data_IF_086910732234
#
_entry.id   IF_086910732234
#
_cell.length_a   1.000
_cell.length_b   1.000
_cell.length_c   1.000
_cell.angle_alpha   90.00
_cell.angle_beta   90.00
_cell.angle_gamma   90.00
#
_symmetry.space_group_name_H-M   'P 1'
#
loop_
_entity.id
_entity.type
_entity.pdbx_description
1 polymer ?
#
# COMPACT_ATOMS: atom_id res chain seq x y z
N UNK A 1 39.80 17.78 -62.00
CA UNK A 1 40.44 17.91 -60.83
C UNK A 1 38.88 18.19 -59.74
N UNK A 2 38.14 17.13 -59.43
CA UNK A 2 37.29 17.27 -58.22
C UNK A 2 37.68 15.94 -57.26
N UNK A 3 38.02 16.47 -56.50
CA UNK A 3 38.30 15.73 -55.40
C UNK A 3 38.52 15.88 -53.51
N UNK A 4 38.55 17.17 -53.92
CA UNK A 4 39.54 17.71 -52.34
C UNK A 4 38.64 18.13 -51.44
N UNK A 5 37.26 18.80 -51.58
CA UNK A 5 36.31 18.97 -50.85
C UNK A 5 35.40 18.69 -50.08
N UNK A 6 35.43 17.15 -50.56
CA UNK A 6 34.63 16.12 -49.57
C UNK A 6 34.99 15.09 -48.42
N UNK A 7 36.34 15.08 -48.13
CA UNK A 7 37.65 14.31 -47.53
C UNK A 7 37.71 15.48 -46.21
N UNK A 8 37.99 16.93 -45.75
CA UNK A 8 37.95 17.67 -44.90
C UNK A 8 36.34 18.09 -43.98
N UNK A 9 35.30 17.63 -45.11
CA UNK A 9 34.05 17.94 -44.58
C UNK A 9 33.79 16.88 -44.05
N UNK A 10 33.67 15.12 -44.40
CA UNK A 10 33.92 13.90 -43.62
C UNK A 10 34.73 14.12 -42.29
N UNK A 11 36.15 14.61 -42.65
CA UNK A 11 36.53 14.40 -41.09
C UNK A 11 36.42 15.46 -39.98
N UNK A 12 35.27 16.73 -40.13
CA UNK A 12 35.11 17.92 -39.32
C UNK A 12 33.60 17.18 -38.85
N UNK A 13 33.20 16.78 -38.97
CA UNK A 13 31.94 15.47 -38.59
C UNK A 13 32.25 14.54 -38.27
N UNK A 14 33.11 13.53 -38.53
CA UNK A 14 33.58 12.38 -38.04
C UNK A 14 34.00 12.74 -36.24
N UNK A 15 35.01 13.81 -36.21
CA UNK A 15 35.44 14.70 -34.91
C UNK A 15 34.34 15.23 -33.94
N UNK A 16 33.29 15.87 -35.02
CA UNK A 16 31.81 16.15 -33.46
C UNK A 16 31.32 14.91 -33.57
N UNK A 17 31.24 13.99 -34.43
CA UNK A 17 30.44 13.14 -33.83
C UNK A 17 31.23 12.28 -32.68
N UNK A 18 32.61 11.93 -32.66
CA UNK A 18 33.07 11.70 -31.52
C UNK A 18 32.98 12.58 -30.33
N UNK A 19 33.28 13.84 -30.34
CA UNK A 19 33.19 14.76 -29.43
C UNK A 19 31.73 15.06 -28.61
N UNK A 20 30.68 15.00 -29.49
CA UNK A 20 28.78 14.30 -28.97
C UNK A 20 29.08 12.87 -28.51
N UNK A 21 29.42 11.96 -28.90
CA UNK A 21 29.39 10.70 -28.31
C UNK A 21 30.62 10.93 -26.98
N UNK A 22 31.72 11.03 -26.48
CA UNK A 22 32.62 11.37 -25.24
C UNK A 22 31.56 12.21 -24.62
N UNK A 23 30.97 13.17 -25.09
CA UNK A 23 30.21 14.27 -24.14
C UNK A 23 29.23 13.36 -23.65
N UNK A 24 28.12 12.82 -23.92
CA UNK A 24 27.41 11.98 -23.64
C UNK A 24 27.74 11.24 -22.68
N UNK A 25 28.26 10.25 -22.83
CA UNK A 25 28.65 9.10 -22.07
C UNK A 25 29.44 9.82 -20.67
N UNK A 26 30.16 11.41 -20.77
CA UNK A 26 30.79 11.60 -19.43
C UNK A 26 29.02 12.36 -18.59
N UNK A 27 28.42 13.14 -19.37
CA UNK A 27 27.12 13.52 -18.78
C UNK A 27 26.10 12.16 -18.27
N UNK A 28 26.23 11.19 -18.76
CA UNK A 28 25.52 9.79 -18.35
C UNK A 28 25.63 9.03 -17.09
N UNK A 29 27.48 9.22 -17.33
CA UNK A 29 28.25 8.68 -15.69
C UNK A 29 28.11 9.29 -14.68
N UNK A 30 28.02 10.69 -14.92
CA UNK A 30 27.91 11.48 -14.09
C UNK A 30 26.61 11.71 -13.34
N UNK A 31 25.26 11.68 -14.32
CA UNK A 31 23.90 11.60 -13.60
C UNK A 31 23.99 9.94 -12.63
N UNK A 32 24.01 9.32 -13.35
CA UNK A 32 24.32 7.41 -12.65
C UNK A 32 24.74 7.89 -11.28
N UNK A 33 26.52 8.19 -11.38
CA UNK A 33 27.07 8.42 -10.13
C UNK A 33 26.21 9.14 -8.96
N UNK A 34 25.95 10.19 -9.32
CA UNK A 34 25.14 10.80 -8.77
C UNK A 34 23.82 10.83 -8.01
N UNK A 35 23.19 9.77 -8.92
CA UNK A 35 22.15 9.33 -8.59
C UNK A 35 22.57 7.90 -7.89
N UNK A 36 23.30 7.24 -7.84
CA UNK A 36 23.73 5.91 -7.05
C UNK A 36 24.32 6.62 -5.53
N UNK A 37 24.58 7.58 -5.44
CA UNK A 37 25.14 8.25 -4.44
C UNK A 37 23.96 8.85 -3.64
N UNK A 38 22.92 9.17 -3.83
CA UNK A 38 21.59 9.32 -3.40
C UNK A 38 21.91 10.73 -3.19
N UNK A 39 22.92 11.85 -4.15
CA UNK A 39 23.10 13.32 -4.68
C UNK A 39 22.23 13.76 -5.30
N UNK A 40 20.69 13.44 -5.41
CA UNK A 40 19.88 13.76 -6.29
C UNK A 40 19.46 15.03 -7.03
N UNK A 41 19.90 16.26 -6.23
CA UNK A 41 19.86 17.57 -6.76
C UNK A 41 21.29 17.38 -7.86
N UNK A 42 22.48 16.90 -7.91
CA UNK A 42 23.25 16.92 -8.60
C UNK A 42 22.81 15.76 -10.03
N UNK A 43 22.55 14.37 -9.85
CA UNK A 43 21.72 14.09 -10.59
C UNK A 43 20.31 14.04 -11.57
N UNK A 44 19.62 14.98 -10.85
CA UNK A 44 18.55 15.82 -11.78
C UNK A 44 19.27 17.08 -13.02
N UNK A 45 20.33 17.29 -12.35
CA UNK A 45 20.87 18.47 -13.32
C UNK A 45 21.39 17.96 -14.21
N UNK A 46 21.75 16.39 -13.83
CA UNK A 46 22.55 16.35 -15.30
C UNK A 46 21.73 15.34 -16.39
N UNK A 47 20.19 15.28 -15.76
CA UNK A 47 19.51 14.33 -16.36
C UNK A 47 18.65 15.41 -17.35
N UNK A 48 18.56 16.59 -16.53
CA UNK A 48 17.69 17.66 -17.44
C UNK A 48 18.60 18.07 -18.42
N UNK A 49 20.06 18.64 -18.24
CA UNK A 49 21.26 18.71 -18.99
C UNK A 49 21.12 18.01 -20.22
N UNK A 50 21.49 16.57 -19.98
CA UNK A 50 21.12 15.66 -20.63
C UNK A 50 20.29 15.83 -22.21
N UNK A 51 19.31 16.00 -21.38
CA UNK A 51 17.53 15.92 -22.10
C UNK A 51 17.73 16.99 -23.24
N UNK A 52 18.17 18.12 -22.31
CA UNK A 52 18.00 19.51 -22.99
C UNK A 52 19.25 19.46 -24.05
N UNK A 53 20.24 18.76 -23.99
CA UNK A 53 20.66 18.65 -25.34
C UNK A 53 20.06 17.89 -26.62
N UNK A 54 19.01 17.64 -26.16
CA UNK A 54 18.38 16.81 -27.49
C UNK A 54 19.12 15.27 -27.46
N UNK A 55 19.25 15.02 -26.32
CA UNK A 55 20.02 13.58 -26.28
C UNK A 55 18.89 12.55 -25.95
N UNK A 56 19.05 11.52 -26.44
CA UNK A 56 18.13 9.91 -26.24
C UNK A 56 19.00 9.00 -25.72
N UNK A 57 18.36 8.36 -24.66
CA UNK A 57 19.16 7.05 -24.25
C UNK A 57 18.21 6.40 -23.02
N UNK A 58 17.40 5.10 -23.19
CA UNK A 58 16.92 4.84 -22.50
C UNK A 58 16.64 4.40 -21.12
N UNK A 59 18.02 4.23 -20.47
CA UNK A 59 18.34 3.96 -19.42
C UNK A 59 18.45 5.65 -18.66
N UNK A 60 18.75 6.75 -19.20
CA UNK A 60 18.95 8.12 -18.97
C UNK A 60 17.41 8.41 -18.26
N UNK A 61 16.09 8.42 -19.42
CA UNK A 61 15.07 8.43 -19.28
C UNK A 61 13.99 7.56 -18.31
N UNK A 62 14.80 6.47 -18.21
CA UNK A 62 14.21 5.31 -17.26
C UNK A 62 14.70 5.60 -15.69
N UNK A 63 15.73 6.24 -15.37
CA UNK A 63 16.15 6.52 -14.26
C UNK A 63 15.72 7.64 -13.45
N UNK A 64 15.85 9.22 -14.62
CA UNK A 64 14.94 10.12 -14.15
C UNK A 64 13.07 10.20 -13.87
N UNK A 65 12.73 9.21 -14.95
CA UNK A 65 11.70 9.23 -14.32
C UNK A 65 11.38 8.52 -12.81
N UNK A 66 11.86 7.28 -12.53
CA UNK A 66 11.98 6.79 -10.97
C UNK A 66 12.56 8.10 -10.09
N UNK A 67 13.45 8.60 -10.44
CA UNK A 67 13.84 9.71 -9.44
C UNK A 67 12.60 10.91 -9.09
N UNK A 68 12.39 11.27 -10.42
CA UNK A 68 10.81 12.32 -10.35
C UNK A 68 9.39 11.30 -9.57
N UNK A 69 9.84 10.35 -9.55
CA UNK A 69 8.57 9.61 -8.76
C UNK A 69 8.84 9.53 -7.28
N UNK A 70 10.55 9.63 -7.06
CA UNK A 70 10.60 9.26 -5.65
C UNK A 70 10.60 11.01 -5.11
N UNK A 71 10.59 12.30 -5.80
CA UNK A 71 10.35 13.58 -5.60
C UNK A 71 9.12 13.88 -5.39
N UNK A 72 7.82 12.99 -5.80
CA UNK A 72 6.41 13.38 -5.82
C UNK A 72 5.86 13.77 -7.53
N UNK A 73 6.48 14.30 -8.14
CA UNK A 73 6.35 14.36 -9.56
C UNK A 73 6.13 13.10 -10.29
N UNK A 74 4.63 12.78 -10.00
CA UNK A 74 4.21 11.44 -10.52
C UNK A 74 3.95 11.22 -12.21
N UNK A 75 2.76 12.33 -12.30
CA UNK A 75 3.05 12.68 -13.87
C UNK A 75 3.77 13.10 -14.86
N UNK A 76 5.13 13.81 -14.00
CA UNK A 76 6.16 14.04 -15.22
C UNK A 76 7.04 12.48 -14.94
N UNK A 77 6.74 11.78 -14.28
CA UNK A 77 7.44 10.79 -14.24
C UNK A 77 6.97 9.94 -15.28
N UNK A 78 5.34 9.54 -15.14
CA UNK A 78 5.18 8.77 -15.98
C UNK A 78 5.32 9.26 -17.88
N UNK A 79 5.21 10.33 -18.19
CA UNK A 79 6.03 11.43 -19.19
C UNK A 79 7.35 10.44 -19.37
N UNK A 80 8.14 10.59 -18.90
CA UNK A 80 9.63 10.65 -18.97
C UNK A 80 9.74 9.20 -19.25
N UNK A 81 8.71 8.02 -18.55
CA UNK A 81 9.25 6.60 -18.59
C UNK A 81 8.62 6.14 -19.70
N UNK A 82 7.36 6.94 -20.23
CA UNK A 82 6.82 6.16 -21.66
C UNK A 82 7.51 7.13 -22.33
N UNK A 83 8.27 8.05 -22.70
CA UNK A 83 9.53 8.47 -23.47
C UNK A 83 10.94 7.43 -23.25
N UNK A 84 11.22 6.70 -22.28
CA UNK A 84 12.27 5.24 -22.34
C UNK A 84 11.58 4.38 -22.97
N UNK A 85 10.59 3.93 -23.12
CA UNK A 85 9.76 2.84 -23.46
C UNK A 85 9.46 3.37 -25.24
N UNK A 86 9.43 4.42 -25.86
CA UNK A 86 9.20 5.11 -27.02
C UNK A 86 10.30 4.85 -27.50
N UNK A 87 12.06 5.26 -26.65
CA UNK A 87 13.35 4.87 -27.21
C UNK A 87 14.09 3.40 -27.47
N UNK A 88 13.44 2.36 -26.48
CA UNK A 88 13.56 1.16 -26.71
C UNK A 88 11.91 0.07 -26.08
N UNK A 89 11.53 -0.15 -26.69
CA UNK A 89 10.01 -0.84 -26.46
C UNK A 89 10.48 -1.91 -25.89
N UNK A 90 11.72 -2.85 -25.58
CA UNK A 90 12.08 -4.10 -25.17
C UNK A 90 12.85 -4.06 -23.71
N UNK A 91 12.90 -2.95 -23.05
CA UNK A 91 13.40 -2.66 -22.35
C UNK A 91 12.77 -2.69 -21.09
N UNK A 92 12.74 -4.06 -20.44
CA UNK A 92 11.84 -4.76 -19.14
C UNK A 92 11.79 -3.54 -18.22
N UNK A 93 12.87 -3.05 -17.78
CA UNK A 93 13.26 -2.01 -16.47
C UNK A 93 11.89 -0.94 -16.97
N UNK A 94 12.08 -0.28 -18.06
CA UNK A 94 11.28 0.88 -18.41
C UNK A 94 9.27 0.38 -18.04
N UNK A 95 9.35 -0.59 -19.07
CA UNK A 95 7.97 -0.94 -17.98
C UNK A 95 7.48 -1.63 -16.88
N UNK A 96 8.63 -1.84 -16.02
CA UNK A 96 8.20 -2.10 -14.48
C UNK A 96 7.82 -1.04 -13.86
N UNK A 97 8.58 0.24 -14.36
CA UNK A 97 8.54 1.31 -14.03
C UNK A 97 7.64 2.03 -13.95
N UNK A 98 7.01 2.01 -15.48
CA UNK A 98 5.58 2.46 -15.69
C UNK A 98 4.57 1.79 -14.68
N UNK A 99 4.50 0.49 -14.86
CA UNK A 99 3.64 -0.11 -13.76
C UNK A 99 3.75 0.09 -12.55
N UNK A 100 5.10 0.60 -12.05
CA UNK A 100 4.77 1.16 -10.38
C UNK A 100 4.73 2.49 -9.94
N UNK A 101 4.36 3.28 -11.27
CA UNK A 101 4.07 4.99 -11.48
C UNK A 101 2.83 4.61 -11.63
N UNK A 102 2.09 4.04 -12.74
CA UNK A 102 0.61 3.76 -12.75
C UNK A 102 0.14 3.73 -11.84
N UNK A 103 0.22 2.76 -10.88
CA UNK A 103 -0.27 2.44 -9.68
C UNK A 103 -0.39 3.17 -9.06
N UNK A 104 0.83 4.09 -8.66
CA UNK A 104 0.27 5.26 -7.32
C UNK A 104 -0.28 6.16 -8.25
N UNK A 105 -0.61 6.43 -9.76
CA UNK A 105 -1.35 7.84 -9.89
C UNK A 105 -3.02 7.11 -9.85
N UNK A 106 -3.62 5.45 -9.06
CA UNK A 106 -4.42 5.20 -9.61
C UNK A 106 -5.34 4.33 -10.84
N UNK A 107 -3.86 4.07 -11.93
CA UNK A 107 -4.48 3.21 -12.78
C UNK A 107 -3.62 1.81 -12.83
N UNK A 108 -4.51 1.15 -12.19
CA UNK A 108 -4.31 -0.25 -11.60
C UNK A 108 -3.93 -1.36 -12.91
N UNK A 109 -5.11 -1.09 -14.11
CA UNK A 109 -5.30 -1.99 -14.95
C UNK A 109 -3.94 -1.60 -15.83
N UNK A 110 -3.81 -0.52 -16.07
CA UNK A 110 -2.98 -0.02 -17.20
C UNK A 110 -1.43 -0.40 -16.32
N UNK A 111 -0.98 -0.46 -15.21
CA UNK A 111 0.16 -1.30 -14.30
C UNK A 111 0.25 -2.39 -14.77
N UNK A 112 -1.19 -2.99 -14.24
CA UNK A 112 -0.90 -4.97 -14.87
C UNK A 112 -0.30 -4.86 -15.87
N UNK A 113 -0.93 -4.57 -17.25
CA UNK A 113 -0.12 -4.64 -18.52
C UNK A 113 0.72 -4.46 -18.54
N UNK A 114 1.50 -3.20 -17.51
CA UNK A 114 2.22 -2.77 -18.10
C UNK A 114 3.65 -3.46 -17.36
N UNK A 115 3.23 -4.30 -16.26
CA UNK A 115 3.98 -5.24 -15.52
C UNK A 115 4.71 -6.59 -15.59
N UNK A 116 3.08 -7.08 -17.23
CA UNK A 116 2.90 -8.18 -17.64
C UNK A 116 3.99 -8.08 -18.65
N UNK A 117 4.46 -7.27 -19.25
CA UNK A 117 5.05 -6.52 -20.94
C UNK A 117 6.59 -6.83 -19.78
N UNK A 118 6.84 -6.20 -18.67
CA UNK A 118 8.14 -6.28 -18.25
C UNK A 118 8.52 -7.78 -17.83
N UNK A 119 7.60 -8.89 -17.87
CA UNK A 119 7.95 -9.69 -17.08
C UNK A 119 8.04 -10.75 -18.32
N UNK A 120 7.61 -10.47 -19.56
CA UNK A 120 7.59 -10.98 -21.06
C UNK A 120 8.97 -10.66 -21.41
N UNK A 121 8.96 -9.38 -21.30
CA UNK A 121 10.53 -9.31 -21.25
C UNK A 121 11.71 -9.70 -20.59
N UNK A 122 11.63 -9.64 -19.29
CA UNK A 122 12.44 -10.31 -18.83
C UNK A 122 11.94 -11.46 -17.30
N UNK A 123 11.67 -12.48 -17.98
CA UNK A 123 11.39 -13.81 -16.85
C UNK A 123 11.55 -13.89 -15.72
N UNK A 124 12.82 -13.18 -15.34
CA UNK A 124 14.05 -13.06 -13.99
C UNK A 124 14.00 -11.80 -13.71
N UNK A 125 12.93 -11.03 -13.78
CA UNK A 125 12.84 -9.59 -13.09
C UNK A 125 11.97 -10.20 -11.61
N UNK A 126 12.46 -10.42 -10.72
CA UNK A 126 11.99 -10.62 -9.18
C UNK A 126 10.68 -9.30 -8.80
N UNK A 127 11.41 -8.08 -9.04
CA UNK A 127 10.47 -6.92 -9.19
C UNK A 127 9.39 -6.53 -9.87
N UNK A 128 9.46 -7.17 -11.05
CA UNK A 128 8.02 -7.14 -11.89
C UNK A 128 7.32 -8.22 -11.63
N UNK A 129 7.50 -9.21 -10.78
CA UNK A 129 6.69 -10.24 -10.38
C UNK A 129 6.31 -9.61 -9.32
N UNK A 130 6.77 -9.14 -7.99
CA UNK A 130 7.02 -8.52 -6.47
C UNK A 130 5.15 -7.38 -6.89
N UNK A 131 5.84 -6.57 -7.92
CA UNK A 131 5.02 -5.13 -8.07
C UNK A 131 3.69 -5.93 -8.63
N UNK A 132 3.73 -6.76 -9.85
CA UNK A 132 2.72 -7.50 -10.26
C UNK A 132 1.42 -8.12 -9.25
N UNK A 133 2.29 -8.76 -8.55
CA UNK A 133 1.20 -9.10 -7.09
C UNK A 133 0.45 -8.39 -6.03
N UNK A 134 1.43 -7.22 -6.06
CA UNK A 134 0.85 -6.26 -5.21
C UNK A 134 -0.63 -5.68 -6.49
N UNK A 135 0.18 -5.18 -7.17
CA UNK A 135 -1.16 -4.81 -8.27
C UNK A 135 -2.88 -5.78 -8.43
N UNK A 136 -1.83 -6.89 -8.63
CA UNK A 136 -3.47 -7.71 -8.42
C UNK A 136 -4.59 -8.10 -7.51
N UNK A 137 -3.49 -7.91 -6.58
CA UNK A 137 -3.79 -7.92 -4.93
C UNK A 137 -5.08 -6.46 -5.22
N UNK A 138 -4.41 -5.48 -5.36
CA UNK A 138 -5.24 -4.20 -5.27
C UNK A 138 -6.26 -4.10 -6.44
N UNK A 139 -6.42 -4.96 -7.39
CA UNK A 139 -7.13 -5.32 -8.10
C UNK A 139 -8.60 -6.36 -8.02
N UNK A 140 -8.36 -6.80 -6.60
CA UNK A 140 -9.06 -8.04 -5.92
C UNK A 140 -8.72 -9.54 -7.05
N UNK A 141 -7.95 -9.59 -7.31
CA UNK A 141 -7.54 -10.74 -8.49
C UNK A 141 -6.32 -11.65 -7.27
N UNK A 142 -7.01 -12.50 -6.40
CA UNK A 142 -6.46 -12.62 -5.57
C UNK A 142 -5.35 -14.25 -5.69
N UNK A 143 -6.64 -15.09 -6.32
CA UNK A 143 -5.93 -16.40 -6.92
C UNK A 143 -4.67 -16.36 -7.74
N UNK A 144 -4.58 -15.37 -8.68
CA UNK A 144 -3.65 -14.52 -9.71
C UNK A 144 -2.69 -13.82 -8.87
N UNK A 145 -2.83 -13.49 -8.24
CA UNK A 145 -1.61 -12.97 -7.07
C UNK A 145 -0.59 -13.73 -7.08
N UNK A 146 -1.51 -14.91 -5.62
CA UNK A 146 -0.72 -15.99 -5.61
C UNK A 146 0.03 -16.61 -6.20
N UNK A 147 -0.20 -17.16 -7.74
CA UNK A 147 0.21 -17.50 -8.83
C UNK A 147 1.04 -16.84 -9.31
N UNK A 148 1.31 -16.06 -9.27
CA UNK A 148 2.09 -14.79 -9.36
C UNK A 148 3.60 -15.08 -8.69
N UNK A 149 3.29 -14.89 -7.29
CA UNK A 149 3.98 -14.95 -5.93
C UNK A 149 4.36 -16.56 -6.04
N UNK A 150 4.06 -17.71 -6.33
CA UNK A 150 4.18 -19.24 -6.27
C UNK A 150 5.43 -18.89 -7.79
N UNK A 151 5.59 -18.28 -9.02
CA UNK A 151 6.65 -18.29 -9.54
C UNK A 151 8.01 -17.74 -9.08
N UNK A 152 7.69 -16.84 -8.38
CA UNK A 152 9.09 -16.42 -7.60
C UNK A 152 9.53 -17.26 -6.45
N UNK A 153 8.95 -18.41 -6.19
CA UNK A 153 9.61 -19.03 -5.19
C UNK A 153 9.75 -20.06 -5.56
N UNK A 154 9.46 -20.72 -7.05
CA UNK A 154 10.05 -21.66 -7.88
C UNK A 154 11.30 -21.11 -8.88
N UNK A 155 11.35 -20.15 -9.14
CA UNK A 155 12.46 -19.53 -9.48
C UNK A 155 14.00 -19.65 -9.00
N UNK A 156 14.44 -20.33 -9.72
CA UNK A 156 16.02 -20.76 -8.82
C UNK A 156 16.65 -19.21 -8.70
N UNK A 157 16.86 -18.73 -9.73
CA UNK A 157 18.06 -17.27 -9.77
C UNK A 157 17.31 -16.53 -8.78
N UNK A 158 16.14 -16.42 -8.59
CA UNK A 158 15.57 -14.89 -7.62
C UNK A 158 16.30 -15.68 -5.89
N UNK A 159 16.74 -14.43 -5.51
CA UNK A 159 17.40 -14.52 -3.82
C UNK A 159 16.01 -14.59 -2.99
N UNK A 160 16.54 -14.86 -1.59
CA UNK A 160 15.72 -15.21 -0.44
C UNK A 160 14.87 -13.83 -0.24
N UNK A 161 15.54 -12.74 -0.75
CA UNK A 161 14.68 -11.47 -0.18
C UNK A 161 13.02 -11.68 -0.87
N UNK A 162 13.41 -11.74 -2.45
CA UNK A 162 12.37 -11.85 -3.32
C UNK A 162 11.37 -13.03 -2.68
N UNK A 163 11.80 -14.19 -2.37
CA UNK A 163 11.17 -15.11 -1.70
C UNK A 163 10.21 -15.41 -0.75
N UNK A 164 10.65 -14.41 0.31
CA UNK A 164 10.28 -13.84 1.39
C UNK A 164 8.55 -13.00 1.25
N UNK A 165 8.75 -11.75 0.21
CA UNK A 165 8.04 -10.77 0.06
C UNK A 165 7.05 -11.86 -1.12
N UNK A 166 7.20 -12.60 -1.67
CA UNK A 166 6.06 -13.64 -2.24
C UNK A 166 5.53 -14.53 -1.35
N UNK A 167 6.23 -15.21 -0.45
CA UNK A 167 5.57 -15.69 0.91
C UNK A 167 4.37 -15.27 1.54
N UNK A 168 4.62 -13.74 1.73
CA UNK A 168 4.11 -12.84 2.71
C UNK A 168 2.66 -12.58 1.99
N UNK A 169 2.89 -12.31 0.69
CA UNK A 169 1.52 -12.26 -0.44
C UNK A 169 0.71 -13.32 -0.77
N UNK A 170 1.03 -14.32 -0.63
CA UNK A 170 0.64 -15.72 -0.42
C UNK A 170 0.28 -15.97 0.88
N UNK A 171 0.60 -15.70 1.81
CA UNK A 171 0.03 -16.12 3.32
C UNK A 171 -1.19 -14.94 3.64
N UNK A 172 -1.14 -13.75 3.12
CA UNK A 172 -2.27 -12.66 2.86
C UNK A 172 -3.37 -13.04 2.27
N UNK A 173 -3.03 -13.55 0.89
CA UNK A 173 -3.99 -13.81 -0.16
C UNK A 173 -4.89 -15.11 0.21
N UNK A 174 -4.15 -16.30 0.51
CA UNK A 174 -4.90 -17.42 1.33
C UNK A 174 -5.35 -17.00 2.45
N UNK A 175 -4.98 -16.45 3.61
CA UNK A 175 -5.99 -15.52 4.57
C UNK A 175 -7.36 -15.29 4.10
N UNK A 176 -7.50 -14.10 2.84
CA UNK A 176 -8.31 -13.72 2.52
C UNK A 176 -9.40 -14.81 1.61
N UNK A 177 -8.55 -15.64 1.49
CA UNK A 177 -9.77 -16.65 0.27
C UNK A 177 -10.00 -17.63 1.24
N UNK A 178 -9.36 -17.49 2.72
CA UNK A 178 -10.27 -18.42 3.80
C UNK A 178 -9.43 -20.01 4.15
N UNK A 179 -8.27 -19.42 2.99
CA UNK A 179 -7.18 -21.27 2.84
C UNK A 179 -6.50 -20.84 3.89
N UNK A 180 -6.58 -21.38 4.74
CA UNK A 180 -5.99 -21.35 6.60
C UNK A 180 -4.88 -22.34 6.50
N UNK A 181 -4.85 -23.65 5.74
CA UNK A 181 -3.86 -24.67 5.65
C UNK A 181 -2.69 -24.08 4.83
N UNK A 182 -2.67 -23.36 3.81
CA UNK A 182 -1.95 -22.80 2.78
C UNK A 182 -1.39 -21.54 3.65
N UNK A 183 -2.21 -20.32 4.33
CA UNK A 183 -1.99 -19.56 5.02
C UNK A 183 -0.68 -20.10 6.18
N UNK A 184 -0.72 -21.10 6.78
CA UNK A 184 -0.16 -21.79 7.74
C UNK A 184 1.22 -21.85 7.10
N UNK A 185 1.53 -22.96 6.51
CA UNK A 185 2.77 -23.38 5.69
C UNK A 185 3.39 -21.78 4.97
N UNK A 186 2.71 -20.99 4.38
CA UNK A 186 3.09 -20.44 3.86
C UNK A 186 3.89 -19.17 5.49
N UNK A 187 3.08 -19.08 6.38
CA UNK A 187 4.00 -18.37 7.31
C UNK A 187 5.15 -18.68 7.95
N UNK A 188 4.92 -20.11 8.58
CA UNK A 188 6.50 -21.06 8.66
C UNK A 188 7.69 -21.29 7.81
N UNK A 189 7.46 -20.82 6.93
CA UNK A 189 8.41 -20.56 5.24
C UNK A 189 9.06 -19.50 5.87
N UNK A 190 8.06 -18.11 6.17
CA UNK A 190 8.35 -16.94 6.02
C UNK A 190 9.02 -16.86 6.84
N UNK A 191 8.66 -17.58 8.42
CA UNK A 191 9.61 -17.49 9.90
C UNK A 191 10.84 -18.22 9.26
N UNK A 192 10.99 -19.18 8.69
CA UNK A 192 12.37 -19.45 8.36
C UNK A 192 13.31 -18.97 7.78
N UNK A 193 12.58 -18.68 6.60
CA UNK A 193 13.69 -17.65 5.56
C UNK A 193 14.39 -16.15 6.64
N UNK A 194 13.22 -15.87 7.66
CA UNK A 194 13.42 -14.64 8.50
C UNK A 194 14.85 -15.18 9.44
N UNK A 195 14.15 -16.12 9.81
CA UNK A 195 15.84 -17.13 10.89
C UNK A 195 17.07 -16.94 10.34
N UNK A 196 16.58 -17.58 8.61
CA UNK A 196 17.85 -17.86 7.95
C UNK A 196 18.81 -16.08 7.55
N UNK A 197 18.40 -14.84 7.38
CA UNK A 197 18.73 -13.70 7.51
C UNK A 197 18.11 -13.20 6.01
N UNK A 198 17.35 -13.41 5.47
CA UNK A 198 16.76 -13.59 3.66
C UNK A 198 15.99 -11.94 4.30
N UNK A 199 15.79 -11.13 5.41
CA UNK A 199 15.56 -9.86 5.09
C UNK A 199 16.45 -8.90 5.12
N UNK A 200 18.12 -9.60 5.77
CA UNK A 200 18.87 -8.39 4.97
C UNK A 200 19.38 -8.40 3.41
N UNK A 201 18.86 -9.17 2.41
CA UNK A 201 18.69 -9.06 1.19
C UNK A 201 18.01 -7.69 0.42
N UNK A 202 16.84 -7.29 1.46
CA UNK A 202 15.76 -6.29 1.08
C UNK A 202 16.74 -5.20 1.37
N UNK A 203 16.85 -4.39 0.65
CA UNK A 203 17.38 -2.93 0.22
C UNK A 203 16.97 -1.69 0.96
N UNK A 204 15.77 -1.52 0.91
CA UNK A 204 14.37 -1.09 1.31
C UNK A 204 13.86 -1.48 2.15
N UNK A 205 14.09 -0.20 3.20
CA UNK A 205 13.85 -0.16 4.82
C UNK A 205 12.60 -0.46 4.88
N UNK A 206 11.48 -0.17 4.16
CA UNK A 206 9.75 0.08 4.59
C UNK A 206 9.71 -1.39 3.84
N UNK A 207 10.21 -1.83 2.83
CA UNK A 207 9.92 -3.26 2.32
C UNK A 207 10.44 -4.46 3.49
N UNK A 208 11.78 -4.26 4.41
CA UNK A 208 11.81 -5.02 5.81
C UNK A 208 10.81 -4.86 6.34
N UNK A 209 10.42 -3.27 7.16
CA UNK A 209 8.82 -3.08 7.81
C UNK A 209 7.85 -3.50 7.28
N UNK A 210 7.40 -3.85 6.50
CA UNK A 210 6.18 -4.31 6.07
C UNK A 210 6.33 -5.96 6.30
N UNK A 211 7.29 -6.55 5.42
CA UNK A 211 7.11 -8.03 5.77
C UNK A 211 7.35 -8.20 7.52
N UNK A 212 8.24 -7.70 7.86
CA UNK A 212 7.85 -8.08 9.85
C UNK A 212 7.11 -7.83 10.38
N UNK A 213 6.35 -6.42 10.17
CA UNK A 213 4.85 -5.85 9.98
C UNK A 213 3.79 -7.27 10.25
N UNK A 214 3.75 -7.32 9.02
CA UNK A 214 2.87 -8.45 8.54
C UNK A 214 2.65 -10.16 8.90
N UNK A 215 4.35 -10.44 9.13
CA UNK A 215 4.75 -11.64 9.60
C UNK A 215 4.15 -12.23 10.84
N UNK A 216 4.61 -10.75 11.29
CA UNK A 216 3.97 -10.69 13.52
C UNK A 216 2.53 -11.01 13.18
N UNK A 217 2.33 -9.66 12.81
CA UNK A 217 0.66 -9.13 12.96
C UNK A 217 -0.18 -10.76 12.53
N UNK A 218 0.03 -11.85 11.26
CA UNK A 218 -0.39 -12.57 10.55
C UNK A 218 -0.13 -13.87 11.86
N UNK A 219 0.72 -14.40 12.41
CA UNK A 219 1.39 -14.81 13.40
C UNK A 219 0.70 -14.82 14.69
N UNK A 220 0.41 -14.04 14.73
CA UNK A 220 0.11 -13.52 16.31
C UNK A 220 -1.67 -13.80 16.12
N UNK A 221 -2.01 -13.62 15.00
CA UNK A 221 -3.80 -13.34 14.44
C UNK A 221 -3.93 -15.03 14.09
N UNK A 222 -3.33 -16.00 13.48
CA UNK A 222 -3.55 -17.30 13.02
C UNK A 222 -4.14 -17.67 13.82
N UNK A 223 -3.64 -17.70 15.22
CA UNK A 223 -3.64 -19.15 16.20
C UNK A 223 -5.23 -18.88 16.94
N UNK A 224 -5.63 -17.64 17.24
CA UNK A 224 -6.66 -17.01 17.50
C UNK A 224 -7.70 -17.08 16.62
N UNK A 225 -7.50 -17.19 15.32
CA UNK A 225 -9.48 -17.14 14.92
C UNK A 225 -9.59 -18.81 14.64
N UNK A 226 -10.98 -18.03 14.56
CA UNK A 226 -12.10 -19.19 15.29
C UNK A 226 -12.30 -20.30 12.81
N UNK A 227 -12.08 -21.16 12.93
CA UNK A 227 -11.31 -22.11 11.71
C UNK A 227 -12.88 -22.88 11.83
N UNK A 228 -13.83 -22.52 11.14
CA UNK A 228 -15.10 -23.62 11.25
C UNK A 228 -14.93 -25.07 9.72
N UNK A 229 -14.62 -25.64 10.47
CA UNK A 229 -14.42 -26.96 9.56
C UNK A 229 -15.92 -27.18 8.25
N UNK A 230 -17.38 -26.80 8.79
CA UNK A 230 -18.76 -26.89 8.60
C UNK A 230 -18.62 -25.94 7.19
N UNK A 231 -19.62 -26.48 6.39
CA UNK A 231 -20.05 -25.77 5.55
C UNK A 231 -20.55 -24.84 5.42
N UNK A 232 -19.99 -23.17 5.61
CA UNK A 232 -20.40 -22.29 5.50
C UNK A 232 -21.42 -21.78 4.59
N UNK A 233 -21.33 -22.23 3.24
CA UNK A 233 -21.63 -21.50 2.05
C UNK A 233 -22.97 -20.85 2.24
N UNK A 234 -24.17 -21.25 3.14
CA UNK A 234 -25.44 -21.11 3.11
C UNK A 234 -25.16 -19.25 4.05
N UNK A 235 -24.23 -18.96 4.32
CA UNK A 235 -24.08 -17.99 5.58
C UNK A 235 -23.79 -16.48 4.52
N UNK A 236 -24.67 -15.66 4.87
CA UNK A 236 -24.86 -14.27 3.78
C UNK A 236 -23.05 -13.70 4.59
N UNK A 237 -22.84 -13.20 3.60
CA UNK A 237 -21.22 -12.71 3.31
C UNK A 237 -21.29 -11.33 3.51
N UNK A 238 -20.33 -10.48 4.57
CA UNK A 238 -20.28 -9.01 4.82
C UNK A 238 -18.84 -8.86 4.22
N UNK A 239 -18.76 -7.54 3.42
CA UNK A 239 -17.56 -6.86 3.06
C UNK A 239 -17.31 -6.27 3.95
N UNK A 240 -15.82 -6.49 4.27
CA UNK A 240 -15.20 -5.83 5.38
C UNK A 240 -13.53 -5.22 4.70
N UNK A 241 -14.42 -3.97 4.08
CA UNK A 241 -12.45 -3.17 3.73
C UNK A 241 -12.20 -2.77 4.83
N UNK A 242 -10.66 -3.02 4.87
CA UNK A 242 -9.77 -2.27 5.84
C UNK A 242 -7.86 -2.44 4.85
N UNK A 243 -7.94 -2.29 6.17
CA UNK A 243 -6.11 -2.83 6.05
C UNK A 243 -6.18 -3.51 7.30
N UNK A 244 -5.37 -3.39 8.16
CA UNK A 244 -5.04 -5.19 8.91
C UNK A 244 -5.98 -5.17 9.84
N UNK A 245 -6.93 -4.51 10.48
CA UNK A 245 -8.29 -4.47 10.85
C UNK A 245 -9.16 -5.41 10.39
N UNK A 246 -9.22 -4.81 9.17
CA UNK A 246 -10.27 -6.30 8.06
C UNK A 246 -10.05 -8.09 8.11
N UNK A 247 -8.09 -8.00 8.27
CA UNK A 247 -8.02 -9.13 8.76
C UNK A 247 -7.77 -9.92 10.10
N UNK A 248 -8.03 -8.84 11.22
CA UNK A 248 -7.98 -9.15 12.46
C UNK A 248 -9.79 -10.06 12.49
N UNK A 249 -10.64 -9.44 12.08
CA UNK A 249 -12.06 -10.27 11.87
C UNK A 249 -12.02 -10.95 10.29
N UNK A 250 -10.92 -12.02 9.81
CA UNK A 250 -11.25 -13.08 8.84
C UNK A 250 -12.51 -13.59 8.89
N UNK A 251 -13.50 -13.98 8.01
CA UNK A 251 -14.22 -15.09 7.93
C UNK A 251 -14.82 -15.39 9.42
N UNK A 252 -14.41 -14.38 10.32
CA UNK A 252 -15.47 -14.45 11.81
C UNK A 252 -17.08 -14.14 11.85
N UNK A 253 -18.13 -14.85 12.31
CA UNK A 253 -19.11 -14.68 12.69
C UNK A 253 -19.84 -13.69 13.60
N UNK A 254 -20.69 -13.04 13.08
CA UNK A 254 -21.30 -11.58 13.84
C UNK A 254 -22.62 -11.87 12.95
N UNK A 255 -23.59 -11.74 14.35
CA UNK A 255 -25.06 -11.65 14.38
C UNK A 255 -25.47 -10.09 14.05
N UNK A 256 -25.87 -9.99 13.04
CA UNK A 256 -26.65 -8.74 12.98
C UNK A 256 -27.80 -8.77 12.62
N UNK A 257 -28.74 -7.76 12.92
CA UNK A 257 -30.31 -8.32 13.27
C UNK A 257 -30.98 -9.69 13.25
N UNK A 258 -30.78 -10.58 13.91
CA UNK A 258 -31.12 -12.03 14.02
C UNK A 258 -30.12 -12.86 13.05
N UNK A 259 -29.93 -12.47 12.44
CA UNK A 259 -28.95 -13.04 11.14
C UNK A 259 -27.71 -13.56 11.46
N UNK A 260 -27.08 -14.68 11.31
CA UNK A 260 -25.83 -14.57 11.44
C UNK A 260 -25.09 -14.71 10.57
N UNK A 261 -23.89 -13.70 10.34
CA UNK A 261 -23.72 -13.09 8.86
C UNK A 261 -21.96 -13.79 8.84
N UNK A 262 -20.91 -13.57 8.37
CA UNK A 262 -19.65 -14.63 8.06
C UNK A 262 -19.02 -12.83 7.14
N UNK A 263 -17.79 -12.22 7.74
CA UNK A 263 -16.84 -11.54 7.33
C UNK A 263 -16.11 -11.84 6.31
N UNK A 264 -16.22 -11.03 5.23
CA UNK A 264 -15.40 -11.60 3.82
C UNK A 264 -14.20 -9.95 4.33
N UNK A 265 -13.05 -10.46 4.59
CA UNK A 265 -12.12 -9.78 4.05
C UNK A 265 -11.60 -8.47 3.02
N UNK A 266 -11.77 -7.81 2.97
CA UNK A 266 -11.48 -6.67 1.82
C UNK A 266 -10.03 -5.86 1.71
N UNK A 267 -9.16 -6.14 1.75
CA UNK A 267 -7.57 -5.42 1.82
C UNK A 267 -7.41 -4.50 1.12
N UNK A 268 -7.11 -3.37 1.40
CA UNK A 268 -7.02 -2.52 1.05
C UNK A 268 -5.06 -1.83 1.33
N UNK A 269 -4.06 -2.48 0.89
CA UNK A 269 -2.83 -2.33 1.44
C UNK A 269 -2.36 -0.90 1.74
N UNK A 270 -1.96 -0.75 2.76
CA UNK A 270 -1.21 0.50 3.53
C UNK A 270 -2.39 1.49 3.07
N UNK A 271 -3.67 1.46 2.77
CA UNK A 271 -4.71 2.70 3.16
C UNK A 271 -4.87 3.51 4.40
N UNK A 272 -5.23 4.71 4.37
CA UNK A 272 -4.94 5.40 5.79
C UNK A 272 -6.62 6.50 5.34
N UNK A 273 -7.31 6.85 6.05
CA UNK A 273 -8.36 7.69 6.02
C UNK A 273 -7.91 9.05 5.18
N UNK A 274 -6.54 9.45 5.39
CA UNK A 274 -6.54 10.57 4.87
C UNK A 274 -6.45 10.34 2.85
N UNK A 275 -5.80 9.55 2.79
CA UNK A 275 -5.45 9.26 1.32
C UNK A 275 -7.00 9.01 0.23
N UNK A 276 -8.06 9.01 1.66
CA UNK A 276 -9.53 8.88 0.84
C UNK A 276 -9.81 10.34 0.67
N UNK A 277 -9.58 10.91 1.73
CA UNK A 277 -9.69 12.83 2.06
C UNK A 277 -9.69 13.59 0.98
N UNK A 278 -8.25 13.23 0.03
CA UNK A 278 -7.65 14.09 -0.73
C UNK A 278 -8.78 13.84 -1.60
N UNK A 279 -9.25 15.25 -2.88
CA UNK A 279 -9.73 15.00 -3.96
C UNK A 279 -9.20 14.77 -4.91
N UNK A 280 -7.80 13.93 -5.20
CA UNK A 280 -6.97 13.62 -6.76
C UNK A 280 -7.18 12.22 -6.61
N UNK A 281 -7.57 11.56 -7.53
CA UNK A 281 -7.51 9.91 -7.42
C UNK A 281 -5.99 9.76 -7.14
N UNK A 282 -5.92 8.15 -6.26
CA UNK A 282 -4.65 7.58 -6.17
C UNK A 282 -5.17 6.30 -6.11
N UNK A 283 -3.87 5.57 -5.90
CA UNK A 283 -4.01 3.90 -5.66
C UNK A 283 -5.02 3.23 -5.26
N UNK A 284 -5.10 3.83 -3.51
CA UNK A 284 -6.47 3.38 -2.64
C UNK A 284 -7.21 3.84 -3.35
N UNK A 285 -7.79 4.77 -3.96
CA UNK A 285 -9.37 5.17 -4.31
C UNK A 285 -9.25 4.17 -5.49
N UNK A 286 -8.63 4.19 -6.05
CA UNK A 286 -8.81 3.34 -7.59
C UNK A 286 -8.85 1.75 -6.75
N UNK A 287 -7.99 1.21 -6.10
CA UNK A 287 -8.05 -0.20 -5.59
C UNK A 287 -9.53 -0.32 -4.94
N UNK A 288 -10.22 0.57 -3.92
CA UNK A 288 -11.30 0.45 -3.53
C UNK A 288 -12.24 0.45 -4.77
N UNK A 289 -12.29 1.19 -5.58
CA UNK A 289 -13.56 1.29 -6.77
C UNK A 289 -13.50 -0.08 -7.83
N UNK A 290 -12.20 -0.60 -7.90
CA UNK A 290 -12.41 -1.77 -8.27
C UNK A 290 -12.94 -3.35 -7.92
N UNK A 291 -12.31 -2.96 -6.67
CA UNK A 291 -12.67 -4.19 -5.59
C UNK A 291 -14.23 -4.15 -5.48
N UNK A 292 -14.63 -2.68 -4.96
CA UNK A 292 -16.27 -2.73 -4.32
C UNK A 292 -16.79 -3.36 -5.64
N UNK A 293 -16.87 -3.05 -6.86
CA UNK A 293 -17.55 -3.85 -8.44
C UNK A 293 -17.36 -4.92 -7.92
N UNK A 294 -16.88 -5.63 -7.70
CA UNK A 294 -16.72 -7.51 -6.97
C UNK A 294 -17.28 -7.64 -5.48
N UNK A 295 -17.94 -6.94 -4.62
CA UNK A 295 -18.44 -7.18 -3.33
C UNK A 295 -19.41 -6.54 -2.94
N UNK A 296 -20.56 -6.31 -4.18
CA UNK A 296 -22.17 -5.86 -4.18
C UNK A 296 -22.85 -6.99 -3.52
N UNK A 297 -22.54 -8.16 -3.17
CA UNK A 297 -23.30 -9.40 -2.93
C UNK A 297 -24.22 -8.99 -1.20
N UNK A 298 -23.84 -7.78 -0.75
CA UNK A 298 -24.69 -7.66 0.66
C UNK A 298 -25.12 -6.04 0.67
N UNK A 299 -26.20 -5.88 1.43
CA UNK A 299 -26.47 -4.65 1.75
C UNK A 299 -25.75 -3.79 2.85
N UNK A 300 -25.21 -4.57 3.49
CA UNK A 300 -24.25 -4.37 4.80
C UNK A 300 -22.64 -3.93 4.19
N UNK A 301 -21.80 -3.61 4.55
CA UNK A 301 -20.89 -3.03 4.77
C UNK A 301 -19.57 -2.80 5.65
N UNK A 302 -18.84 -3.26 6.23
CA UNK A 302 -18.17 -3.00 7.58
C UNK A 302 -16.60 -2.07 6.29
N UNK A 303 -16.21 -1.00 7.18
CA UNK A 303 -15.01 0.43 6.93
C UNK A 303 -14.34 0.01 8.21
N UNK A 304 -13.18 -0.22 7.72
CA UNK A 304 -11.53 0.07 9.26
C UNK A 304 -10.35 0.38 8.21
N UNK A 305 -10.81 2.23 8.05
CA UNK A 305 -9.80 2.87 7.55
C UNK A 305 -9.29 3.95 8.53
N UNK A 306 -8.64 3.53 9.43
CA UNK A 306 -8.09 4.87 10.47
C UNK A 306 -6.93 5.37 9.65
N UNK A 307 -6.81 6.37 10.45
CA UNK A 307 -5.45 7.60 10.37
C UNK A 307 -4.85 6.98 11.92
N UNK A 308 -3.26 6.48 11.52
CA UNK A 308 -2.52 5.99 12.48
C UNK A 308 -1.61 6.57 12.75
N UNK A 309 -1.55 7.29 13.50
CA UNK A 309 -0.77 7.94 14.71
C UNK A 309 -0.39 6.80 15.54
N UNK A 310 -0.18 5.75 15.48
CA UNK A 310 0.44 4.13 16.29
C UNK A 310 1.82 4.40 16.36
N UNK A 311 2.55 5.25 15.24
CA UNK A 311 4.18 5.37 15.24
C UNK A 311 4.58 7.19 15.76
N UNK A 312 5.69 7.25 16.07
CA UNK A 312 6.15 8.88 16.27
C UNK A 312 6.72 9.56 15.10
N UNK A 313 6.69 8.54 14.50
CA UNK A 313 7.44 9.04 12.80
C UNK A 313 6.51 9.84 11.64
N UNK A 314 5.51 8.97 12.20
CA UNK A 314 3.86 9.19 10.56
C UNK A 314 2.19 9.43 11.20
N UNK A 315 2.16 10.31 10.21
CA UNK A 315 0.54 10.44 10.88
C UNK A 315 -0.07 11.63 11.12
N UNK A 316 -1.21 12.13 12.05
CA UNK A 316 -1.14 13.79 11.73
C UNK A 316 -0.28 14.54 12.68
N UNK A 317 0.52 13.87 14.04
CA UNK A 317 1.19 14.50 14.94
C UNK A 317 1.95 15.23 13.99
N UNK A 318 3.20 14.55 13.64
CA UNK A 318 4.29 14.41 12.57
C UNK A 318 4.25 15.83 11.81
N UNK A 319 2.67 15.40 11.21
CA UNK A 319 2.60 16.47 9.90
C UNK A 319 1.86 17.65 10.45
N UNK A 320 0.85 17.97 11.38
CA UNK A 320 0.91 19.39 12.21
C UNK A 320 1.86 19.83 12.85
N UNK A 321 2.86 19.02 13.23
CA UNK A 321 4.09 19.58 13.94
C UNK A 321 5.24 20.37 12.43
N UNK A 322 5.52 19.73 11.84
CA UNK A 322 6.31 19.83 10.16
C UNK A 322 5.29 21.34 9.20
N UNK A 323 4.16 21.42 9.62
CA UNK A 323 2.91 21.81 8.76
C UNK A 323 2.83 23.13 9.56
N UNK A 324 3.07 23.15 10.41
CA UNK A 324 2.31 24.47 11.79
C UNK A 324 0.84 24.32 11.71
N UNK A 325 0.27 23.15 11.55
CA UNK A 325 -1.19 23.03 11.92
C UNK A 325 -2.15 22.60 13.17
N UNK A 326 -3.06 23.08 13.11
CA UNK A 326 -3.79 22.96 14.30
C UNK A 326 -4.38 21.62 14.11
N UNK A 327 -4.29 20.34 14.92
CA UNK A 327 -4.65 19.57 15.43
C UNK A 327 -6.06 18.93 15.10
N UNK A 328 -7.05 19.69 15.54
CA UNK A 328 -8.61 19.16 15.64
C UNK A 328 -8.74 19.71 13.90
N UNK A 329 -8.01 20.88 13.38
CA UNK A 329 -8.25 21.12 12.07
C UNK A 329 -7.98 19.65 10.79
N UNK A 330 -6.69 19.69 11.20
CA UNK A 330 -6.42 18.55 10.59
C UNK A 330 -7.14 17.51 10.45
N UNK A 331 -7.72 16.83 12.19
CA UNK A 331 -8.36 15.82 12.03
C UNK A 331 -9.57 15.93 11.44
N UNK A 332 -10.48 16.65 11.43
CA UNK A 332 -11.75 17.43 11.16
C UNK A 332 -11.82 16.79 9.35
N UNK A 333 -10.72 18.04 8.52
CA UNK A 333 -10.38 17.60 7.50
C UNK A 333 -10.38 16.52 6.92
N UNK A 334 -9.34 15.59 7.09
CA UNK A 334 -9.32 14.19 7.04
C UNK A 334 -10.52 13.17 7.00
N UNK A 335 -11.35 13.27 8.28
CA UNK A 335 -12.32 12.54 8.33
C UNK A 335 -13.44 12.97 7.88
N UNK A 336 -13.34 14.65 7.65
CA UNK A 336 -14.59 14.94 6.36
C UNK A 336 -14.28 14.74 5.06
N UNK A 337 -13.30 14.52 4.54
CA UNK A 337 -12.82 14.08 2.64
C UNK A 337 -12.82 12.44 3.11
N UNK A 338 -12.67 12.14 4.25
CA UNK A 338 -12.30 10.48 4.27
C UNK A 338 -14.17 9.88 4.16
N UNK A 339 -15.51 10.35 4.95
CA UNK A 339 -16.11 10.22 5.59
C UNK A 339 -17.09 10.26 4.35
N UNK A 340 -17.17 11.48 3.65
CA UNK A 340 -17.53 12.42 2.34
C UNK A 340 -17.67 11.22 1.38
N UNK A 341 -16.18 10.92 0.92
CA UNK A 341 -16.00 10.35 0.02
C UNK A 341 -16.28 8.69 -0.10
N UNK A 342 -16.31 8.76 0.69
CA UNK A 342 -16.64 6.69 1.24
C UNK A 342 -18.27 6.95 1.17
N UNK A 343 -18.89 7.84 1.82
CA UNK A 343 -20.66 7.76 1.71
C UNK A 343 -21.11 7.92 0.26
N UNK A 344 -20.49 9.07 -0.23
CA UNK A 344 -20.68 8.95 -1.98
C UNK A 344 -20.48 7.45 -2.52
N UNK A 345 -19.53 7.31 -2.66
CA UNK A 345 -19.35 5.75 -2.97
C UNK A 345 -20.26 4.54 -2.53
N UNK A 346 -20.12 4.24 -1.51
CA UNK A 346 -20.51 3.12 -0.90
C UNK A 346 -21.81 3.40 -0.60
N UNK A 347 -22.96 4.17 -0.45
CA UNK A 347 -24.63 4.34 -0.15
C UNK A 347 -24.89 4.20 -1.47
N UNK A 348 -24.86 3.83 -2.49
CA UNK A 348 -25.33 3.28 -4.00
C UNK A 348 -25.48 1.78 -3.84
N UNK A 349 -24.27 1.24 -3.01
CA UNK A 349 -24.55 -0.23 -2.84
C UNK A 349 -24.51 -0.63 -1.61
N UNK A 350 -24.56 -0.38 -0.67
CA UNK A 350 -24.94 -0.57 1.02
C UNK A 350 -25.61 0.06 1.82
N UNK A 351 -27.36 -0.26 2.40
CA UNK A 351 -27.74 0.49 2.53
C UNK A 351 -27.10 0.63 4.76
N UNK A 352 -26.55 -0.55 4.67
CA UNK A 352 -26.02 -0.23 6.35
C UNK A 352 -24.58 -0.31 6.40
N UNK A 353 -24.23 0.72 6.38
CA UNK A 353 -22.58 1.13 6.75
C UNK A 353 -21.89 0.61 7.92
N UNK A 354 -20.83 0.62 8.59
CA UNK A 354 -20.41 0.26 9.47
C UNK A 354 -18.98 0.79 9.83
N UNK A 355 -18.81 2.16 10.54
CA UNK A 355 -17.23 2.29 10.45
C UNK A 355 -16.88 1.59 11.55
N UNK A 356 -15.75 1.35 12.07
CA UNK A 356 -14.54 1.04 12.92
C UNK A 356 -13.82 2.07 13.27
N UNK A 357 -13.72 2.64 14.38
CA UNK A 357 -13.01 3.46 15.00
C UNK A 357 -11.66 2.97 15.19
N UNK A 358 -10.60 3.64 15.42
CA UNK A 358 -9.06 3.54 16.04
C UNK A 358 -9.18 3.00 16.83
N UNK A 359 -8.41 1.98 17.28
CA UNK A 359 -7.92 1.19 18.67
C UNK A 359 -7.12 2.73 19.59
N UNK A 360 -6.90 2.61 21.03
CA UNK A 360 -6.31 3.29 21.81
C UNK A 360 -4.44 3.04 21.32
N UNK A 361 -3.65 3.95 21.33
CA UNK A 361 -2.56 3.20 21.08
C UNK A 361 -1.59 3.07 22.08
N UNK A 362 -0.60 2.36 22.14
CA UNK A 362 0.40 1.73 22.90
C UNK A 362 1.24 2.27 23.34
N UNK A 363 1.70 2.50 24.27
CA UNK A 363 2.80 2.90 24.73
C UNK A 363 4.03 2.23 25.84
N UNK A 364 5.62 2.68 25.72
CA UNK A 364 6.54 1.86 25.81
C UNK A 364 6.83 2.47 27.28
N UNK A 365 7.00 1.60 27.89
CA UNK A 365 6.67 2.11 29.77
C UNK A 365 7.91 2.69 29.83
N UNK A 366 9.19 3.07 29.46
CA UNK A 366 10.69 3.49 29.65
C UNK A 366 10.70 5.14 29.40
N UNK A 367 9.77 5.97 28.74
CA UNK A 367 9.91 7.19 28.25
C UNK A 367 8.20 7.74 27.71
N UNK A 368 7.63 8.07 28.89
CA UNK A 368 6.08 9.04 28.39
C UNK A 368 6.65 10.30 27.52
N UNK A 369 6.95 10.86 26.88
CA UNK A 369 7.35 11.82 25.81
C UNK A 369 5.92 12.66 25.88
N UNK A 370 6.49 14.10 25.45
CA UNK A 370 5.06 14.66 25.45
C UNK A 370 4.60 14.33 23.76
N UNK A 371 5.01 13.79 23.48
CA UNK A 371 4.34 12.81 21.51
C UNK A 371 3.62 12.02 21.74
N UNK A 372 4.25 11.11 23.29
CA UNK A 372 2.76 9.97 23.11
C UNK A 372 1.61 10.42 24.10
N UNK A 373 1.95 11.73 24.70
CA UNK A 373 0.44 12.57 25.17
C UNK A 373 0.00 13.41 24.38
N UNK A 374 0.44 13.54 23.15
CA UNK A 374 -0.35 14.52 21.60
C UNK A 374 -0.96 13.46 21.12
N UNK A 375 -0.09 12.42 21.22
CA UNK A 375 -0.96 11.19 20.19
C UNK A 375 -2.01 10.52 20.91
N UNK A 376 -1.98 10.36 22.27
CA UNK A 376 -3.57 10.01 22.80
C UNK A 376 -4.39 10.97 22.81
N UNK A 377 -4.26 12.46 22.93
CA UNK A 377 -5.08 12.84 22.63
C UNK A 377 -5.61 13.82 21.07
N UNK A 378 -4.72 13.38 20.12
CA UNK A 378 -4.89 13.15 18.86
C UNK A 378 -6.24 11.91 18.11
N UNK A 379 -5.62 10.88 18.44
CA UNK A 379 -7.01 9.51 18.61
C UNK A 379 -7.94 9.84 19.48
N UNK A 380 -7.97 10.22 20.45
CA UNK A 380 -9.25 10.66 21.36
C UNK A 380 -10.07 11.54 20.46
N UNK A 381 -9.77 12.53 19.97
CA UNK A 381 -10.16 13.73 19.36
C UNK A 381 -10.42 12.92 17.43
N UNK A 382 -9.90 12.57 17.21
CA UNK A 382 -10.28 11.91 15.77
C UNK A 382 -11.19 10.86 16.14
N UNK A 383 -11.59 9.99 17.07
CA UNK A 383 -12.19 9.02 17.59
C UNK A 383 -13.30 9.66 17.90
N UNK A 384 -13.61 10.84 18.31
CA UNK A 384 -15.06 11.66 18.48
C UNK A 384 -15.04 12.46 17.57
N UNK A 385 -14.94 13.04 16.08
CA UNK A 385 -15.31 13.25 15.21
C UNK A 385 -15.31 12.55 14.50
N UNK A 386 -14.49 11.33 14.35
CA UNK A 386 -15.54 10.12 12.85
C UNK A 386 -16.92 9.92 13.48
N UNK A 387 -16.79 9.46 14.86
CA UNK A 387 -18.22 8.93 15.83
C UNK A 387 -19.14 10.02 15.27
N UNK A 388 -19.11 11.44 15.63
CA UNK A 388 -20.16 12.50 15.35
C UNK A 388 -20.49 12.65 13.82
N UNK A 389 -19.43 12.36 12.89
CA UNK A 389 -19.62 12.53 11.53
C UNK A 389 -20.41 11.43 10.57
N UNK A 390 -20.09 9.88 11.35
CA UNK A 390 -20.46 8.99 10.46
C UNK A 390 -21.95 8.57 11.08
N UNK A 391 -22.30 9.01 12.27
CA UNK A 391 -23.69 8.98 12.85
C UNK A 391 -24.09 10.09 11.91
N UNK A 392 -23.70 11.55 11.89
CA UNK A 392 -24.33 12.33 11.03
C UNK A 392 -24.54 12.04 9.54
N UNK A 393 -23.74 11.28 9.14
CA UNK A 393 -24.39 10.54 7.94
C UNK A 393 -25.08 9.58 7.41
N UNK A 394 -25.95 9.08 8.60
CA UNK A 394 -27.11 7.81 8.61
C UNK A 394 -26.34 6.57 8.91
N UNK A 395 -24.82 6.53 8.96
CA UNK A 395 -24.32 5.26 9.30
C UNK A 395 -24.09 5.21 10.64
N UNK A 396 -23.95 3.62 10.74
CA UNK A 396 -23.23 2.88 12.24
C UNK A 396 -21.89 3.02 12.09
N UNK A 397 -21.52 3.41 13.74
CA UNK A 397 -20.20 3.56 14.27
C UNK A 397 -20.39 2.19 15.40
N UNK A 398 -18.46 1.72 15.21
CA UNK A 398 -17.98 0.79 16.18
C UNK A 398 -16.87 1.28 17.16
N UNK A 399 -17.47 1.54 18.28
CA UNK A 399 -16.38 2.28 19.17
C UNK A 399 -14.72 1.96 19.88
N UNK A 400 -14.21 1.06 19.07
CA UNK A 400 -12.90 0.31 18.63
C UNK A 400 -12.05 1.04 19.78
N UNK A 401 -12.28 2.56 19.98
CA UNK A 401 -11.27 3.21 20.88
C UNK A 401 -11.56 2.54 22.58
N UNK A 402 -13.37 3.32 22.93
CA UNK A 402 -13.61 3.01 23.88
C UNK A 402 -13.47 1.49 24.10
N UNK A 403 -13.63 0.16 23.99
CA UNK A 403 -13.67 -1.03 23.74
C UNK A 403 -11.72 -1.20 24.46
N UNK A 404 -10.94 -0.51 23.79
CA UNK A 404 -9.30 -0.79 23.82
C UNK A 404 -8.84 -0.10 24.93
N UNK A 405 -9.17 1.42 25.03
CA UNK A 405 -8.67 2.38 26.20
C UNK A 405 -8.92 1.94 27.90
N UNK A 406 -7.90 2.59 27.81
CA UNK A 406 -7.51 2.60 29.49
C UNK A 406 -8.47 4.35 29.91
N UNK A 407 -8.62 3.87 31.38
CA UNK A 407 -8.67 5.61 31.96
C UNK A 407 -7.85 6.50 31.44
N UNK A 408 -6.84 6.31 31.42
CA UNK A 408 -5.61 6.91 30.79
C UNK A 408 -5.92 7.44 28.59
N UNK A 409 -6.42 6.91 28.12
CA UNK A 409 -6.52 7.09 26.44
C UNK A 409 -5.67 5.74 26.43
N UNK A 410 -4.58 4.82 26.86
CA UNK A 410 -4.11 4.16 26.47
C UNK A 410 -4.46 2.54 26.06
N UNK A 411 -3.70 2.01 25.49
CA UNK A 411 -4.57 0.90 24.55
C UNK A 411 -4.27 -0.18 26.56
N UNK A 412 -5.48 -0.87 26.89
CA UNK A 412 -5.53 -1.92 27.76
C UNK A 412 -4.73 -3.04 27.48
N UNK A 413 -4.37 -3.58 26.55
CA UNK A 413 -4.12 -4.99 26.18
C UNK A 413 -4.90 -6.43 26.12
N UNK A 414 -6.57 -6.00 26.57
CA UNK A 414 -7.09 -6.86 26.66
C UNK A 414 -7.43 -7.62 25.80
N UNK A 415 -8.34 -6.70 24.26
CA UNK A 415 -8.69 -7.04 23.56
C UNK A 415 -8.05 -7.56 21.95
N UNK A 416 -6.45 -7.44 22.31
CA UNK A 416 -5.60 -7.36 21.32
C UNK A 416 -5.16 -8.80 20.99
N UNK A 417 -4.87 -9.21 19.57
CA UNK A 417 -4.21 -10.38 19.19
C UNK A 417 -2.20 -10.04 19.34
N UNK A 418 -1.76 -8.66 19.26
CA UNK A 418 -0.70 -8.43 19.51
C UNK A 418 -1.10 -7.09 19.99
N UNK A 419 -0.10 -6.33 20.44
CA UNK A 419 0.53 -5.02 21.24
C UNK A 419 -0.40 -3.79 20.75
N UNK A 420 -0.82 -3.99 18.49
CA UNK A 420 -2.07 -2.89 17.93
C UNK A 420 -3.03 -3.28 17.37
N UNK A 421 -3.04 -4.34 17.33
CA UNK A 421 -4.25 -4.98 16.50
C UNK A 421 -5.29 -5.69 17.25
N UNK A 422 -6.83 -5.63 16.99
CA UNK A 422 -7.60 -5.96 17.36
C UNK A 422 -7.51 -7.40 17.54
N UNK A 423 -8.06 -8.38 18.56
CA UNK A 423 -8.32 -9.67 18.52
C UNK A 423 -9.36 -10.05 17.98
N UNK A 424 -9.72 -11.32 17.13
CA UNK A 424 -10.98 -11.87 16.37
C UNK A 424 -11.95 -12.39 17.45
N UNK A 425 -11.98 -12.07 18.60
CA UNK A 425 -12.49 -12.60 19.92
C UNK A 425 -13.09 -11.38 20.23
N UNK A 426 -12.55 -10.17 20.19
CA UNK A 426 -13.30 -8.52 20.48
C UNK A 426 -14.72 -8.10 19.47
N UNK A 427 -14.61 -9.36 18.11
CA UNK A 427 -15.94 -8.88 17.52
C UNK A 427 -17.31 -8.83 17.74
N UNK A 428 -17.43 -9.65 18.88
CA UNK A 428 -19.34 -10.10 19.61
C UNK A 428 -18.99 -9.23 20.86
N UNK A 429 -18.56 -8.51 21.20
CA UNK A 429 -17.93 -7.34 22.31
C UNK A 429 -18.53 -6.00 21.73
N UNK A 430 -17.49 -5.58 20.79
CA UNK A 430 -18.25 -4.78 19.90
C UNK A 430 -19.19 -4.86 19.32
N UNK A 431 -20.02 -5.61 18.75
CA UNK A 431 -21.42 -5.28 18.32
C UNK A 431 -22.18 -5.51 19.67
N UNK A 432 -22.34 -6.03 20.66
CA UNK A 432 -23.42 -6.01 21.57
C UNK A 432 -22.75 -5.15 22.77
N UNK A 433 -21.69 -3.88 22.88
CA UNK A 433 -22.44 -3.18 23.65
C UNK A 433 -21.30 -1.89 22.90
N UNK A 434 -20.66 -1.93 21.96
CA UNK A 434 -19.70 -0.25 21.52
C UNK A 434 -20.48 -0.52 20.14
N UNK A 435 -21.36 -0.77 19.66
CA UNK A 435 -22.46 -0.61 18.31
C UNK A 435 -23.32 1.12 18.97
N UNK A 436 -22.58 1.77 17.92
CA UNK A 436 -23.19 3.04 17.64
C UNK A 436 -24.42 3.42 17.36
N UNK A 437 -25.41 3.69 16.80
CA UNK A 437 -26.97 3.95 15.93
C UNK A 437 -27.18 5.32 15.37
N UNK A 438 -27.10 5.22 14.22
CA UNK A 438 -27.92 6.61 13.64
C UNK A 438 -28.68 7.55 14.38
N UNK A 439 -29.67 6.82 15.00
CA UNK A 439 -30.74 7.09 15.19
C UNK A 439 -31.14 7.64 16.28
N UNK A 440 -29.50 8.08 17.08
CA UNK A 440 -29.41 8.41 18.71
C UNK A 440 -28.73 9.60 18.55
N UNK A 441 -29.30 10.33 17.68
CA UNK A 441 -28.17 11.89 17.60
C UNK A 441 -28.58 12.84 16.62
#
# INVERSE_FOLDING_TARGET
>A
MKGFGNKKKSKKRIIKEVQSKNLKSQIISKAFNFHANGNISEAIKHYKYFINQGFADTKVFSNYGVLLKELGNITEAELIIRKAIELNPNFAMSHSNLGVILKDLGKLEEAEISLRKAIELNPKSGDAYINLGGVLRDLGKLEESIFISHSIIETKSLNKGYKLRALINIAIGNLILKNFSETFLSLNKTNELIYEGALNLIQEKQNRRHILVFSRFISSLYPVLKRNNNDDSYLKKIPHFGESHCLSFAHQMVPISSQLNQIQPVLITGAKAWHFAVSKMNKWKDSLNKQLKKHTYSDIVFISFGEIDCRKDEGIVPFTLKSNKDIFNVCNDTINGFVNYMEIILSHHYSQRYYFGIPAPSIKKELSDELDFKRIETIRTYNSLLKKKVLSSGSYFIDVYKLTSSENGINNNVHMCDKTHLSPESLSILFDSYLCEPSKF
#
